data_IF_865456235847
#
_entry.id   IF_865456235847
#
_cell.length_a   1.000
_cell.length_b   1.000
_cell.length_c   1.000
_cell.angle_alpha   90.00
_cell.angle_beta   90.00
_cell.angle_gamma   90.00
#
_symmetry.space_group_name_H-M   'P 1'
#
loop_
_entity.id
_entity.type
_entity.pdbx_description
1 polymer ?
#
# COMPACT_ATOMS: atom_id res chain seq x y z
N UNK A 1 29.15 -2.35 -11.82
CA UNK A 1 29.49 -1.70 -10.12
C UNK A 1 28.04 -1.77 -9.54
N UNK A 2 27.38 -2.34 -8.86
CA UNK A 2 25.69 -2.14 -8.44
C UNK A 2 25.66 -1.06 -7.47
N UNK A 3 24.82 -0.20 -7.31
CA UNK A 3 25.06 0.83 -6.14
C UNK A 3 23.96 0.11 -4.90
N UNK A 4 24.08 0.07 -4.13
CA UNK A 4 22.93 -0.46 -2.69
C UNK A 4 22.25 1.46 -2.05
N UNK A 5 21.23 1.69 -2.79
CA UNK A 5 20.92 3.19 -2.31
C UNK A 5 20.38 3.20 -0.58
N UNK A 6 19.82 4.05 0.05
CA UNK A 6 19.56 3.73 1.59
C UNK A 6 18.68 4.95 1.37
N UNK A 7 17.34 4.84 1.56
CA UNK A 7 16.49 5.61 1.69
C UNK A 7 15.90 5.50 2.91
N UNK A 8 14.71 6.27 3.42
CA UNK A 8 14.13 6.41 4.85
C UNK A 8 13.03 5.31 5.24
N UNK A 9 12.42 4.11 4.11
CA UNK A 9 11.48 3.08 4.44
C UNK A 9 12.36 2.22 3.60
N UNK A 10 13.20 1.89 2.81
CA UNK A 10 13.34 1.03 2.15
C UNK A 10 14.80 1.06 1.36
N UNK A 11 15.21 -0.09 0.62
CA UNK A 11 16.57 0.00 0.39
C UNK A 11 16.46 0.35 -1.27
N UNK A 12 17.01 0.30 -2.25
CA UNK A 12 17.48 -0.43 -3.79
C UNK A 12 18.60 -0.60 -4.30
N UNK A 13 18.77 -1.36 -4.85
CA UNK A 13 20.15 -2.15 -5.51
C UNK A 13 19.62 -1.73 -6.89
N UNK A 14 20.62 -0.43 -7.91
CA UNK A 14 20.79 -0.21 -8.94
C UNK A 14 21.65 -0.84 -10.18
N UNK A 15 21.47 -0.95 -11.02
CA UNK A 15 22.73 -0.85 -11.32
C UNK A 15 23.23 0.27 -12.63
N UNK A 16 24.85 0.52 -12.07
CA UNK A 16 25.47 1.90 -12.89
C UNK A 16 24.77 2.55 -14.38
N UNK A 17 24.13 1.39 -15.10
CA UNK A 17 23.61 2.08 -16.40
C UNK A 17 21.94 2.46 -16.15
N UNK A 18 21.74 2.39 -14.60
CA UNK A 18 20.04 3.17 -14.37
C UNK A 18 19.27 2.15 -14.31
N UNK A 19 19.16 1.10 -14.82
CA UNK A 19 17.51 0.28 -14.30
C UNK A 19 17.81 -0.17 -12.46
N UNK A 20 16.53 0.02 -12.01
CA UNK A 20 16.38 -0.46 -10.63
C UNK A 20 16.81 -2.25 -11.28
N UNK A 21 17.31 -2.79 -10.03
CA UNK A 21 17.44 -4.04 -10.11
C UNK A 21 16.65 -4.97 -9.16
N UNK A 22 16.36 -4.14 -8.13
CA UNK A 22 15.98 -4.51 -6.80
C UNK A 22 15.19 -3.47 -5.61
N UNK A 23 14.41 -3.77 -4.92
CA UNK A 23 13.91 -2.96 -4.03
C UNK A 23 13.56 -3.98 -2.62
N UNK A 24 13.84 -3.42 -1.67
CA UNK A 24 13.36 -4.39 -0.25
C UNK A 24 13.11 -2.82 0.71
N UNK A 25 11.71 -3.12 1.14
CA UNK A 25 10.98 -2.53 2.13
C UNK A 25 11.56 -3.02 3.61
N UNK A 26 12.15 -2.03 4.49
CA UNK A 26 12.19 -2.61 5.56
C UNK A 26 11.62 -3.22 6.30
N UNK A 27 10.02 -3.33 6.31
CA UNK A 27 9.20 -4.17 6.97
C UNK A 27 9.33 -5.88 6.05
N UNK A 28 10.09 -5.96 4.77
CA UNK A 28 10.26 -7.00 4.60
C UNK A 28 11.57 -8.18 5.19
N UNK A 29 11.93 -7.39 5.66
CA UNK A 29 13.82 -7.61 6.18
C UNK A 29 13.40 -8.25 7.34
N UNK A 30 13.57 -9.34 7.55
CA UNK A 30 13.43 -10.24 8.75
C UNK A 30 14.93 -10.14 9.65
N UNK A 31 15.75 -10.19 8.37
CA UNK A 31 17.39 -10.43 9.57
C UNK A 31 18.07 -9.66 8.68
N UNK A 32 19.44 -8.83 9.42
CA UNK A 32 20.40 -8.20 7.99
C UNK A 32 21.45 -8.46 9.09
N UNK A 33 22.58 -8.87 8.89
CA UNK A 33 23.65 -9.26 9.54
C UNK A 33 24.72 -8.83 8.93
N UNK A 34 26.57 -8.69 9.67
CA UNK A 34 27.34 -8.72 8.56
C UNK A 34 28.19 -9.71 9.60
N UNK A 35 28.70 -10.72 9.00
CA UNK A 35 29.99 -11.61 9.30
C UNK A 35 31.19 -11.02 9.71
N UNK A 36 31.61 -11.28 10.95
CA UNK A 36 33.03 -10.96 11.57
C UNK A 36 34.18 -11.25 10.34
N UNK A 37 34.95 -10.32 10.47
CA UNK A 37 35.99 -10.17 9.24
C UNK A 37 35.49 -10.67 8.01
N UNK A 38 34.69 -10.14 7.60
CA UNK A 38 34.10 -10.11 6.21
C UNK A 38 33.53 -8.91 5.54
N UNK A 39 34.34 -9.08 4.46
CA UNK A 39 33.79 -7.54 3.45
C UNK A 39 32.21 -8.09 2.94
N UNK A 40 31.52 -8.82 3.22
CA UNK A 40 29.79 -9.26 3.24
C UNK A 40 28.90 -8.42 4.16
N UNK A 41 27.86 -7.80 3.49
CA UNK A 41 26.61 -7.78 4.31
C UNK A 41 25.32 -8.87 3.96
N UNK A 42 24.87 -9.59 4.63
CA UNK A 42 23.63 -10.46 4.36
C UNK A 42 22.30 -9.94 4.90
N UNK A 43 21.19 -9.72 4.10
CA UNK A 43 19.71 -9.48 3.97
C UNK A 43 19.04 -10.71 3.81
N UNK A 44 18.10 -10.56 4.60
CA UNK A 44 17.14 -11.89 4.49
C UNK A 44 15.81 -11.09 4.34
N UNK A 45 14.55 -11.92 3.46
CA UNK A 45 13.41 -10.81 3.28
C UNK A 45 12.26 -11.85 3.47
N UNK A 46 11.11 -11.85 3.79
CA UNK A 46 10.31 -12.41 3.93
C UNK A 46 9.33 -12.06 2.77
N UNK A 47 9.33 -12.18 1.69
CA UNK A 47 7.39 -11.36 0.64
C UNK A 47 6.92 -12.57 0.24
N UNK A 48 5.49 -12.35 0.76
CA UNK A 48 4.67 -13.28 0.33
C UNK A 48 4.24 -14.72 0.79
N UNK A 49 4.83 -14.64 2.24
CA UNK A 49 5.56 -16.00 2.81
C UNK A 49 7.09 -16.63 2.25
N UNK A 50 7.23 -16.21 1.11
CA UNK A 50 8.63 -16.74 0.69
C UNK A 50 9.90 -16.24 1.53
N UNK A 51 10.77 -16.77 1.69
CA UNK A 51 12.51 -16.08 2.23
C UNK A 51 12.96 -16.20 1.51
N UNK A 52 13.84 -15.17 1.30
CA UNK A 52 15.33 -14.60 0.45
C UNK A 52 15.88 -14.33 0.76
N UNK A 53 17.11 -14.67 0.36
CA UNK A 53 18.77 -14.53 1.02
C UNK A 53 19.96 -13.50 -0.34
N UNK A 54 19.88 -12.21 0.54
CA UNK A 54 20.73 -11.87 -0.65
C UNK A 54 22.44 -11.11 0.41
N UNK A 55 23.28 -11.62 -0.69
CA UNK A 55 24.54 -11.53 0.08
C UNK A 55 24.87 -9.85 -0.87
N UNK A 56 25.77 -8.85 0.09
CA UNK A 56 26.28 -7.58 -0.86
C UNK A 56 27.95 -7.97 -0.59
N UNK A 57 28.87 -7.82 -1.29
CA UNK A 57 30.37 -7.24 -1.19
C UNK A 57 30.67 -5.78 -1.38
N UNK A 58 31.12 -5.44 0.09
CA UNK A 58 31.83 -3.98 -0.19
C UNK A 58 33.09 -3.96 0.64
N UNK A 59 34.15 -3.15 0.07
CA UNK A 59 35.45 -3.09 0.86
C UNK A 59 34.60 -2.28 2.20
N UNK A 60 33.85 -1.59 1.90
CA UNK A 60 33.23 -0.81 3.53
C UNK A 60 32.06 -1.80 3.89
N UNK A 61 31.78 -3.00 4.26
CA UNK A 61 31.01 -3.52 4.64
C UNK A 61 30.27 -2.73 5.91
N UNK A 62 31.18 -3.08 7.21
CA UNK A 62 31.18 -2.62 8.38
C UNK A 62 30.07 -0.74 8.10
N UNK A 63 31.04 -0.09 7.09
CA UNK A 63 30.29 1.30 7.61
C UNK A 63 28.85 0.82 6.81
N UNK A 64 29.33 0.13 5.51
CA UNK A 64 27.64 0.25 4.95
C UNK A 64 26.26 -0.73 5.68
N UNK A 65 27.19 -1.70 6.57
CA UNK A 65 26.00 -2.45 7.79
C UNK A 65 25.71 -1.59 8.37
N UNK A 66 26.09 -0.36 9.71
CA UNK A 66 26.23 0.44 10.44
C UNK A 66 24.50 1.40 9.54
N UNK A 67 25.14 2.08 8.55
CA UNK A 67 24.32 2.70 8.01
C UNK A 67 22.52 2.43 7.31
N UNK A 68 22.49 1.06 7.49
CA UNK A 68 21.62 0.54 6.77
C UNK A 68 20.57 0.03 8.21
N UNK A 69 21.68 -0.53 9.29
CA UNK A 69 21.13 -0.69 10.18
C UNK A 69 20.11 -0.05 11.05
N UNK A 70 21.52 1.53 10.90
CA UNK A 70 20.46 2.99 12.01
C UNK A 70 19.24 3.22 10.61
N UNK A 71 19.32 3.31 9.50
CA UNK A 71 18.26 3.22 8.81
C UNK A 71 16.92 2.77 9.22
N UNK A 72 17.33 1.47 9.16
CA UNK A 72 16.39 0.56 9.74
C UNK A 72 15.57 0.73 10.98
N UNK A 73 16.64 0.81 11.63
CA UNK A 73 16.30 1.66 13.17
C UNK A 73 15.21 2.70 13.10
N UNK A 74 15.83 3.93 12.61
CA UNK A 74 15.23 4.79 12.29
C UNK A 74 13.90 4.67 11.83
N UNK A 75 13.62 3.76 10.72
CA UNK A 75 12.55 3.71 10.26
C UNK A 75 11.42 2.93 11.24
N UNK A 76 12.04 2.17 11.37
CA UNK A 76 11.63 0.95 12.81
C UNK A 76 10.84 2.36 13.89
N UNK A 77 11.75 3.26 14.33
CA UNK A 77 11.19 4.36 15.20
C UNK A 77 10.25 5.26 14.93
N UNK A 78 10.15 5.56 14.00
CA UNK A 78 9.25 6.26 12.99
C UNK A 78 7.78 5.26 13.19
N UNK A 79 7.97 3.90 12.50
CA UNK A 79 6.72 2.69 12.77
C UNK A 79 6.59 2.40 14.14
N UNK A 80 7.71 2.52 15.39
CA UNK A 80 6.67 2.65 16.64
C UNK A 80 5.74 3.66 17.21
N UNK A 81 5.98 4.78 16.49
CA UNK A 81 4.88 5.67 16.34
C UNK A 81 3.83 6.00 15.36
N UNK A 82 3.62 5.01 14.57
CA UNK A 82 2.88 3.99 13.11
C UNK A 82 2.55 2.98 13.53
N UNK A 83 3.36 1.70 13.77
CA UNK A 83 2.62 0.46 13.94
C UNK A 83 1.53 -0.01 14.33
N UNK A 84 1.01 0.25 15.56
CA UNK A 84 -0.60 0.48 15.92
C UNK A 84 -1.47 0.67 14.58
N UNK A 85 -0.95 1.59 13.92
CA UNK A 85 -1.16 2.24 12.62
C UNK A 85 -1.41 1.86 11.09
N UNK A 86 -0.59 1.07 11.10
CA UNK A 86 -0.48 0.97 9.70
C UNK A 86 -0.62 -0.49 9.26
N UNK A 87 -1.55 -1.41 9.95
CA UNK A 87 -2.34 -2.59 10.22
C UNK A 87 -3.77 -1.82 9.66
N UNK A 88 -4.16 -2.68 8.07
CA UNK A 88 -5.73 -1.95 7.72
C UNK A 88 -6.43 -2.67 8.77
N UNK A 89 -7.64 -1.38 9.38
CA UNK A 89 -8.17 -1.73 10.35
C UNK A 89 -7.90 -1.35 12.16
N UNK A 90 -6.84 0.04 11.75
CA UNK A 90 -6.06 0.35 12.89
C UNK A 90 -6.71 1.35 13.65
N UNK A 91 -7.30 1.72 14.55
CA UNK A 91 -7.84 2.93 15.13
C UNK A 91 -6.92 4.41 15.50
N UNK A 92 -7.31 5.17 14.93
CA UNK A 92 -6.93 6.62 15.05
C UNK A 92 -8.26 7.34 15.75
N UNK A 93 -7.45 8.02 16.91
CA UNK A 93 -7.68 8.41 17.57
C UNK A 93 -8.23 9.89 16.73
N UNK A 94 -9.29 10.49 16.98
CA UNK A 94 -8.96 11.96 16.48
C UNK A 94 -10.21 13.04 17.07
N UNK A 95 -10.41 14.52 17.06
CA UNK A 95 -11.06 15.11 17.25
C UNK A 95 -11.98 15.39 15.81
N UNK A 96 -13.11 15.67 15.75
CA UNK A 96 -13.93 15.99 14.95
C UNK A 96 -13.86 17.72 15.26
N UNK A 97 -13.56 18.43 14.10
CA UNK A 97 -13.18 19.56 13.98
C UNK A 97 -14.38 20.21 13.82
N UNK A 98 -15.71 19.88 13.24
CA UNK A 98 -16.83 20.68 13.46
C UNK A 98 -17.31 20.75 14.75
N UNK A 99 -17.79 19.78 15.26
CA UNK A 99 -18.69 19.36 16.65
C UNK A 99 -17.69 19.44 17.96
N UNK A 100 -16.28 19.38 17.72
CA UNK A 100 -15.13 19.16 18.68
C UNK A 100 -15.39 17.74 19.78
N UNK A 101 -15.98 17.11 18.87
CA UNK A 101 -16.37 15.93 19.64
C UNK A 101 -15.34 14.46 19.74
N UNK A 102 -14.93 13.83 20.43
CA UNK A 102 -14.33 12.44 19.99
C UNK A 102 -14.51 11.82 19.38
N UNK A 103 -13.57 11.24 18.51
CA UNK A 103 -14.10 9.90 17.76
C UNK A 103 -12.89 9.21 17.41
N UNK A 104 -13.46 8.02 17.01
CA UNK A 104 -12.34 6.71 16.31
C UNK A 104 -12.40 6.57 15.07
N UNK A 105 -11.11 6.67 14.54
CA UNK A 105 -11.54 6.35 12.70
C UNK A 105 -10.74 5.35 12.29
N UNK A 106 -11.58 4.36 11.37
CA UNK A 106 -10.53 3.20 10.67
C UNK A 106 -10.83 3.42 9.30
N UNK A 107 -10.28 2.72 8.70
CA UNK A 107 -9.63 2.18 7.12
C UNK A 107 -10.06 1.08 7.14
N UNK A 108 -10.69 0.49 7.02
CA UNK A 108 -11.45 -1.28 6.69
C UNK A 108 -10.86 -1.54 4.93
N UNK A 109 -10.83 -2.60 4.97
CA UNK A 109 -10.54 -3.28 3.30
C UNK A 109 -12.28 -2.97 1.98
N UNK A 110 -13.37 -2.34 2.47
CA UNK A 110 -14.58 -1.77 1.94
C UNK A 110 -15.01 -0.63 2.37
N UNK A 111 -14.79 0.29 3.60
CA UNK A 111 -15.49 1.44 3.93
C UNK A 111 -14.11 1.86 5.13
N UNK A 112 -14.06 2.92 5.26
CA UNK A 112 -14.27 4.37 6.27
C UNK A 112 -15.21 4.38 7.23
N UNK A 113 -15.10 4.50 8.29
CA UNK A 113 -15.61 3.89 9.94
C UNK A 113 -15.07 5.32 10.92
N UNK A 114 -16.04 5.57 11.34
CA UNK A 114 -16.01 6.74 12.51
C UNK A 114 -16.74 6.63 13.10
N UNK A 115 -16.27 6.12 14.75
CA UNK A 115 -17.21 5.76 15.82
C UNK A 115 -16.92 6.85 16.78
N UNK A 116 -18.07 7.25 17.09
CA UNK A 116 -18.26 8.02 18.25
C UNK A 116 -18.90 7.64 19.80
N UNK A 117 -19.21 8.24 20.89
CA UNK A 117 -19.51 7.68 22.01
C UNK A 117 -20.30 6.94 21.89
N UNK A 118 -21.77 7.20 21.19
CA UNK A 118 -23.06 6.34 21.15
C UNK A 118 -23.42 6.47 19.58
N UNK A 119 -22.65 6.38 18.59
CA UNK A 119 -23.17 6.68 17.04
C UNK A 119 -21.85 6.18 16.36
N UNK A 120 -22.55 5.26 15.41
CA UNK A 120 -20.98 4.86 14.28
C UNK A 120 -21.53 4.83 12.74
N UNK A 121 -20.87 5.63 12.15
CA UNK A 121 -20.77 6.06 10.77
C UNK A 121 -19.89 5.27 9.73
N UNK A 122 -20.33 4.18 8.49
CA UNK A 122 -19.82 3.67 7.92
C UNK A 122 -19.68 4.17 6.46
N UNK A 123 -18.90 4.33 5.38
CA UNK A 123 -18.36 4.92 4.17
C UNK A 123 -18.07 3.99 3.25
N UNK A 124 -18.90 3.32 2.46
CA UNK A 124 -18.07 2.74 1.93
C UNK A 124 -17.12 3.73 1.29
N UNK A 125 -15.33 2.74 0.55
CA UNK A 125 -15.00 3.47 -0.08
C UNK A 125 -15.01 4.01 -1.81
N UNK A 126 -15.76 3.00 -2.12
CA UNK A 126 -16.20 3.99 -3.21
C UNK A 126 -17.06 5.20 -3.43
N UNK A 127 -17.51 5.36 -2.75
CA UNK A 127 -18.51 6.61 -2.25
C UNK A 127 -17.65 8.05 -1.30
N UNK A 128 -15.73 7.46 -1.03
CA UNK A 128 -14.71 8.81 -1.08
C UNK A 128 -15.11 9.10 -2.29
N UNK A 129 -14.82 10.15 -2.45
CA UNK A 129 -14.07 11.53 -3.37
C UNK A 129 -12.69 11.59 -3.35
N UNK A 130 -12.34 11.88 -2.17
CA UNK A 130 -10.75 12.41 -2.31
C UNK A 130 -10.59 12.18 -0.40
N UNK A 131 -9.72 12.03 0.12
CA UNK A 131 -8.84 11.99 1.59
C UNK A 131 -7.81 13.45 1.11
N UNK A 132 -7.26 14.25 1.68
CA UNK A 132 -6.45 15.72 1.98
C UNK A 132 -6.32 15.80 3.14
N UNK A 133 -4.77 16.42 3.88
CA UNK A 133 -4.35 17.16 4.80
C UNK A 133 -4.68 18.50 4.37
N UNK A 134 -5.63 19.30 5.16
CA UNK A 134 -5.31 20.57 5.50
C UNK A 134 -4.54 21.18 6.15
N UNK A 135 -4.20 22.48 6.28
CA UNK A 135 -3.22 23.26 7.19
C UNK A 135 -3.42 22.99 8.41
N UNK A 136 -2.58 22.75 9.69
CA UNK A 136 -3.04 22.41 10.75
C UNK A 136 -2.93 21.07 11.34
N UNK A 137 -2.43 19.76 10.49
CA UNK A 137 -2.59 18.38 10.28
C UNK A 137 -4.29 17.89 10.79
N UNK A 138 -5.13 18.81 9.69
CA UNK A 138 -6.35 17.98 9.61
C UNK A 138 -6.24 17.28 8.73
N UNK A 139 -6.80 16.11 9.12
CA UNK A 139 -7.16 15.06 8.07
C UNK A 139 -8.52 15.35 7.72
N UNK A 140 -8.91 15.50 6.19
CA UNK A 140 -10.28 15.88 5.59
C UNK A 140 -10.65 14.32 4.55
N UNK A 141 -12.13 14.23 4.49
CA UNK A 141 -12.49 13.33 3.78
C UNK A 141 -13.73 14.53 2.76
N UNK A 142 -13.59 14.11 2.09
CA UNK A 142 -15.14 14.02 0.97
C UNK A 142 -15.82 12.76 0.54
N UNK A 143 -16.95 12.84 0.91
CA UNK A 143 -17.64 11.48 0.47
C UNK A 143 -19.56 12.29 -0.18
N UNK A 144 -19.81 11.10 -0.63
CA UNK A 144 -21.28 10.85 -0.37
C UNK A 144 -21.28 9.62 0.75
N UNK A 145 -22.41 9.99 1.45
CA UNK A 145 -22.98 9.32 2.55
C UNK A 145 -24.74 8.79 1.82
N UNK A 146 -24.37 7.35 1.26
CA UNK A 146 -25.61 6.39 1.20
C UNK A 146 -26.55 6.23 1.74
N UNK A 147 -26.59 6.65 3.41
CA UNK A 147 -27.98 5.64 4.08
C UNK A 147 -28.24 7.16 4.48
N UNK A 148 -28.05 8.67 4.12
CA UNK A 148 -28.68 9.66 4.64
C UNK A 148 -28.75 10.57 2.75
N UNK A 149 -27.87 9.43 1.93
CA UNK A 149 -28.17 10.45 0.65
C UNK A 149 -27.55 11.80 0.78
N UNK A 150 -26.70 11.98 1.17
CA UNK A 150 -26.08 13.53 1.55
C UNK A 150 -24.61 13.36 1.26
N UNK A 151 -24.26 14.87 0.53
CA UNK A 151 -22.53 15.34 1.15
C UNK A 151 -22.27 14.92 2.13
N UNK A 152 -21.18 14.47 2.27
CA UNK A 152 -20.59 14.25 3.51
C UNK A 152 -19.00 14.91 3.63
N UNK A 153 -18.74 15.98 4.29
CA UNK A 153 -17.56 16.52 4.31
C UNK A 153 -17.18 16.53 6.25
N UNK A 154 -15.84 16.04 6.06
CA UNK A 154 -14.93 15.82 7.75
C UNK A 154 -14.03 15.81 8.13
N UNK A 155 -14.05 16.65 8.80
CA UNK A 155 -12.66 17.48 9.14
C UNK A 155 -11.93 16.95 10.51
N UNK A 156 -11.10 16.07 10.60
CA UNK A 156 -10.61 15.53 12.08
C UNK A 156 -9.19 15.38 12.17
N UNK A 157 -8.84 16.97 13.43
CA UNK A 157 -7.50 16.92 14.53
C UNK A 157 -7.03 15.75 14.92
N UNK A 158 -5.76 15.48 14.31
CA UNK A 158 -5.26 14.25 14.85
C UNK A 158 -3.63 14.43 14.61
N UNK A 159 -2.74 13.78 15.30
CA UNK A 159 -1.44 13.78 15.06
C UNK A 159 -0.73 12.72 14.00
N UNK A 160 -1.53 11.67 13.40
CA UNK A 160 -1.77 10.54 12.95
C UNK A 160 -3.02 11.10 11.09
N UNK A 161 -2.59 12.43 10.72
CA UNK A 161 -3.34 12.85 10.07
C UNK A 161 -2.62 11.86 8.92
N UNK A 162 -1.14 12.08 8.64
CA UNK A 162 -0.30 11.28 7.90
C UNK A 162 -0.81 10.01 7.63
N UNK A 163 -0.62 9.48 8.65
CA UNK A 163 -0.67 7.68 8.55
C UNK A 163 -2.39 7.29 7.98
N UNK A 164 -3.89 8.51 8.28
CA UNK A 164 -4.63 8.41 7.67
C UNK A 164 -4.85 8.09 6.23
N UNK A 165 -4.30 9.91 5.93
CA UNK A 165 -4.07 9.65 4.03
C UNK A 165 -3.24 8.97 3.61
N UNK A 166 -1.85 8.11 3.96
CA UNK A 166 -1.45 6.80 3.35
C UNK A 166 -2.44 5.81 3.34
N UNK A 167 -2.97 5.23 4.29
CA UNK A 167 -3.73 4.38 4.44
C UNK A 167 -4.57 4.39 3.28
N UNK A 168 -5.53 5.10 3.33
CA UNK A 168 -6.32 5.58 2.54
C UNK A 168 -5.54 5.46 0.51
N UNK A 169 -4.75 6.26 0.62
CA UNK A 169 -3.74 6.16 -0.69
C UNK A 169 -3.86 4.21 -1.32
N UNK A 170 -3.30 3.84 -0.01
CA UNK A 170 -3.07 2.21 -0.31
C UNK A 170 -4.17 1.80 -0.61
N UNK A 171 -5.07 2.07 0.01
CA UNK A 171 -6.58 0.96 -0.01
C UNK A 171 -7.35 1.37 -2.04
N UNK A 172 -6.96 2.61 -1.83
CA UNK A 172 -7.40 3.13 -3.73
C UNK A 172 -7.07 2.39 -4.32
N UNK A 173 -5.25 2.94 -4.28
CA UNK A 173 -4.12 2.15 -4.88
C UNK A 173 -4.40 0.46 -5.61
N UNK A 174 -4.70 -0.09 -4.15
CA UNK A 174 -5.51 -2.04 -4.66
C UNK A 174 -6.77 -2.00 -5.39
N UNK A 175 -8.01 -1.01 -4.89
CA UNK A 175 -9.02 -1.14 -5.71
C UNK A 175 -8.90 -0.59 -7.32
N UNK A 176 -7.73 0.16 -7.52
CA UNK A 176 -7.87 0.29 -8.97
C UNK A 176 -7.16 -0.58 -9.94
N UNK A 177 -6.07 -1.27 -8.85
CA UNK A 177 -5.45 -2.31 -9.15
C UNK A 177 -6.44 -3.58 -9.75
N UNK A 178 -7.06 -3.91 -8.85
CA UNK A 178 -8.37 -4.50 -8.91
C UNK A 178 -9.21 -4.50 -9.83
N UNK A 179 -9.49 -3.25 -9.88
CA UNK A 179 -10.60 -2.88 -11.20
C UNK A 179 -9.92 -3.15 -12.46
N UNK A 180 -8.61 -2.45 -12.79
CA UNK A 180 -7.71 -2.72 -13.75
C UNK A 180 -7.68 -4.41 -14.14
N UNK A 181 -7.07 -4.94 -13.19
CA UNK A 181 -7.03 -6.62 -13.44
C UNK A 181 -8.44 -7.61 -13.86
N UNK A 182 -9.85 -7.19 -13.44
CA UNK A 182 -11.19 -7.08 -13.94
C UNK A 182 -11.19 -7.35 -15.00
N UNK A 183 -10.94 -5.59 -15.24
CA UNK A 183 -11.11 -5.12 -17.05
C UNK A 183 -10.40 -6.23 -17.55
N UNK A 184 -8.97 -6.32 -17.34
CA UNK A 184 -8.05 -7.20 -18.36
C UNK A 184 -8.45 -8.86 -18.03
N UNK A 185 -8.66 -8.97 -17.05
CA UNK A 185 -9.33 -10.49 -16.86
C UNK A 185 -10.99 -10.59 -17.22
N UNK A 186 -11.39 -9.97 -18.72
CA UNK A 186 -12.31 -10.29 -19.25
C UNK A 186 -12.86 -11.78 -19.29
N UNK A 187 -13.64 -12.23 -19.03
CA UNK A 187 -13.60 -13.54 -19.10
C UNK A 187 -14.85 -13.58 -20.16
N UNK A 188 -14.47 -13.90 -21.48
CA UNK A 188 -15.12 -14.59 -22.54
C UNK A 188 -16.00 -15.21 -22.22
N UNK A 189 -17.18 -14.96 -21.61
CA UNK A 189 -18.43 -15.87 -21.48
C UNK A 189 -18.46 -17.08 -23.12
N UNK A 190 -18.26 -18.32 -22.86
CA UNK A 190 -18.78 -18.84 -24.29
C UNK A 190 -20.20 -18.45 -24.76
N UNK A 191 -20.37 -17.47 -25.13
CA UNK A 191 -21.37 -17.57 -26.07
C UNK A 191 -21.88 -19.03 -26.50
N UNK A 192 -23.33 -19.88 -25.96
CA UNK A 192 -23.71 -20.74 -26.50
C UNK A 192 -23.80 -20.36 -28.04
N UNK A 193 -23.36 -21.66 -29.25
CA UNK A 193 -24.08 -21.27 -30.21
C UNK A 193 -25.39 -21.83 -30.21
N UNK A 194 -26.30 -20.74 -30.97
CA UNK A 194 -27.69 -21.00 -31.02
C UNK A 194 -27.51 -21.66 -32.41
N UNK A 195 -28.46 -22.48 -32.48
CA UNK A 195 -28.79 -23.43 -33.56
C UNK A 195 -29.51 -22.44 -34.78
N UNK A 196 -28.99 -22.72 -35.71
CA UNK A 196 -29.93 -22.29 -36.79
C UNK A 196 -29.40 -22.48 -38.27
N UNK A 197 -29.89 -23.66 -38.98
CA UNK A 197 -29.51 -24.10 -40.56
C UNK A 197 -29.61 -22.80 -41.31
N UNK A 198 -28.64 -22.89 -41.99
CA UNK A 198 -28.58 -23.40 -43.45
C UNK A 198 -27.33 -23.10 -44.40
N UNK A 199 -27.04 -23.90 -45.61
CA UNK A 199 -27.27 -24.14 -46.90
C UNK A 199 -25.76 -23.41 -47.52
N UNK A 200 -25.06 -24.35 -47.85
CA UNK A 200 -24.08 -24.79 -49.34
C UNK A 200 -23.13 -23.38 -49.98
N UNK A 201 -22.20 -24.29 -49.93
CA UNK A 201 -21.76 -23.80 -51.66
C UNK A 201 -19.93 -23.47 -51.68
N UNK A 202 -19.14 -24.33 -52.49
CA UNK A 202 -18.19 -23.77 -53.31
C UNK A 202 -16.92 -24.66 -52.32
N UNK A 203 -16.21 -25.83 -52.86
CA UNK A 203 -15.20 -25.97 -53.76
C UNK A 203 -13.66 -24.76 -53.75
N UNK A 204 -12.36 -25.16 -53.86
CA UNK A 204 -11.66 -26.14 -54.00
C UNK A 204 -9.91 -25.74 -53.24
N UNK A 205 -9.16 -26.53 -53.22
CA UNK A 205 -8.17 -27.33 -53.19
C UNK A 205 -6.79 -26.43 -54.29
N UNK A 206 -5.46 -26.61 -53.87
CA UNK A 206 -4.61 -26.18 -54.32
C UNK A 206 -2.99 -26.42 -53.61
N UNK A 207 -2.21 -27.20 -53.94
CA UNK A 207 -1.55 -27.91 -53.37
C UNK A 207 -0.39 -27.29 -51.91
#
# INVERSE_FOLDING_TARGET
MTYLEIFSEFLILRDPEGPLLRRWWFDQIINFTHPPNSDMVCLQTVIRGKREHFTFKSENAHRLFNAIASAIKDAASKRQQGQLLTSLGAEVNAIDADTNATVVIRFTQIAFCLQYAGDFKTIPLEMIKRCYISADDIFSIEAFDPLNRLPFDGHFKTDLALVLLKQWERLIGVAVARRQAGILSGTVTPMTPRSSSNSIVGLEIGE
#
